data_IF_019529091183
#
_entry.id   IF_019529091183
#
_cell.length_a   1.000
_cell.length_b   1.000
_cell.length_c   1.000
_cell.angle_alpha   90.00
_cell.angle_beta   90.00
_cell.angle_gamma   90.00
#
_symmetry.space_group_name_H-M   'P 1'
#
loop_
_entity.id
_entity.type
_entity.pdbx_description
1 polymer ?
#
# COMPACT_ATOMS: atom_id res chain seq x y z
N UNK A 1 -12.73 -17.08 2.37
CA UNK A 1 -11.82 -17.84 3.32
C UNK A 1 -12.09 -17.10 4.75
N UNK A 2 -11.20 -18.30 5.63
CA UNK A 2 -11.49 -18.24 7.08
C UNK A 2 -10.28 -17.02 7.07
N UNK A 3 -9.45 -16.86 6.97
CA UNK A 3 -7.62 -15.99 7.31
C UNK A 3 -8.25 -14.60 6.48
N UNK A 4 -8.74 -14.63 5.47
CA UNK A 4 -8.48 -13.43 4.63
C UNK A 4 -9.48 -13.19 4.11
N UNK A 5 -10.01 -12.09 4.47
CA UNK A 5 -11.90 -11.48 4.65
C UNK A 5 -11.78 -10.40 4.75
N UNK A 6 -13.19 -10.01 4.56
CA UNK A 6 -13.22 -7.91 4.80
C UNK A 6 -13.24 -7.60 6.21
N UNK A 7 -13.88 -8.56 7.42
CA UNK A 7 -13.50 -8.43 8.43
C UNK A 7 -12.00 -8.10 9.06
N UNK A 8 -11.11 -9.44 8.33
CA UNK A 8 -9.56 -9.11 8.74
C UNK A 8 -8.98 -7.99 8.12
N UNK A 9 -9.24 -7.55 6.84
CA UNK A 9 -8.91 -6.08 6.28
C UNK A 9 -9.35 -4.82 7.06
N UNK A 10 -10.45 -4.75 7.64
CA UNK A 10 -10.73 -3.95 8.31
C UNK A 10 -10.25 -3.56 9.47
N UNK A 11 -10.22 -4.93 9.97
CA UNK A 11 -9.66 -4.94 11.78
C UNK A 11 -7.72 -4.62 11.46
N UNK A 12 -7.35 -4.79 10.47
CA UNK A 12 -5.61 -4.36 10.54
C UNK A 12 -5.33 -3.28 9.73
N UNK A 13 -6.75 -2.93 9.03
CA UNK A 13 -6.11 -1.56 8.29
C UNK A 13 -6.43 -0.34 9.69
N UNK A 14 -7.65 -0.83 11.10
CA UNK A 14 -7.41 0.53 11.47
C UNK A 14 -6.68 0.06 12.72
N UNK A 15 -5.97 -0.79 12.79
CA UNK A 15 -5.03 -1.41 14.00
C UNK A 15 -4.06 -0.53 12.93
N UNK A 16 -3.93 -0.53 11.42
CA UNK A 16 -2.57 0.67 11.19
C UNK A 16 -2.86 1.67 11.74
N UNK A 17 -4.30 2.46 11.53
CA UNK A 17 -4.41 3.96 11.48
C UNK A 17 -4.27 4.00 13.22
N UNK A 18 -4.42 3.18 14.13
CA UNK A 18 -4.05 3.66 15.53
C UNK A 18 -2.18 3.32 15.80
N UNK A 19 -1.79 2.38 15.30
CA UNK A 19 -0.44 2.37 14.96
C UNK A 19 0.24 3.76 14.41
N UNK A 20 -0.32 3.87 13.58
CA UNK A 20 0.41 5.77 12.03
C UNK A 20 0.18 6.31 13.57
N UNK A 21 -1.33 6.74 14.70
CA UNK A 21 -1.28 7.79 15.34
C UNK A 21 -0.41 7.52 16.83
N UNK A 22 -0.07 6.55 17.05
CA UNK A 22 0.93 6.19 18.49
C UNK A 22 2.26 6.49 17.77
N UNK A 23 2.46 6.52 16.63
CA UNK A 23 4.22 6.80 16.25
C UNK A 23 4.28 8.43 15.83
N UNK A 24 3.12 9.25 15.56
CA UNK A 24 3.03 10.51 14.91
C UNK A 24 3.12 10.52 13.45
N UNK A 25 3.11 9.23 12.85
CA UNK A 25 3.46 9.08 11.20
C UNK A 25 2.03 10.09 10.79
N UNK A 26 1.76 11.29 10.32
CA UNK A 26 1.21 12.23 10.15
C UNK A 26 1.29 12.52 8.39
N UNK A 27 2.47 11.88 7.89
CA UNK A 27 2.36 12.05 6.64
C UNK A 27 1.01 10.99 5.59
N UNK A 28 1.47 11.88 4.52
CA UNK A 28 0.41 10.45 2.96
C UNK A 28 0.67 9.19 3.49
N UNK A 29 -0.18 7.90 3.26
CA UNK A 29 -0.29 6.72 2.99
C UNK A 29 -0.37 6.33 1.60
N UNK A 30 0.80 5.42 1.54
CA UNK A 30 0.79 5.07 -0.21
C UNK A 30 0.07 3.55 -0.04
N UNK A 31 -0.79 3.93 -1.10
CA UNK A 31 -1.87 2.32 -0.95
C UNK A 31 -1.40 1.65 -2.09
N UNK A 32 -0.68 0.31 -2.02
CA UNK A 32 -1.12 -0.32 -3.98
C UNK A 32 -1.11 -1.49 -3.72
N UNK A 33 -1.54 -2.08 -4.31
CA UNK A 33 -2.34 -3.07 -4.99
C UNK A 33 -1.77 -4.34 -6.31
N UNK A 34 -1.58 -6.08 -6.09
CA UNK A 34 -1.10 -6.61 -6.86
C UNK A 34 -2.59 -6.91 -8.02
N UNK A 35 -2.21 -7.98 -8.82
CA UNK A 35 -3.00 -8.72 -9.67
C UNK A 35 -3.67 -9.75 -8.51
N UNK A 36 -3.46 -10.03 -7.75
CA UNK A 36 -4.20 -11.05 -7.29
C UNK A 36 -6.50 -11.04 -6.92
N UNK A 37 -6.32 -11.64 -7.47
CA UNK A 37 -8.25 -12.02 -7.34
C UNK A 37 -9.24 -11.05 -6.02
N UNK A 38 -7.65 -11.50 -4.75
CA UNK A 38 -8.47 -10.52 -3.56
C UNK A 38 -7.91 -9.39 -3.67
N UNK A 39 -7.08 -8.59 -4.22
CA UNK A 39 -6.07 -7.67 -3.82
C UNK A 39 -7.16 -6.36 -4.36
N UNK A 40 -8.31 -6.19 -5.43
CA UNK A 40 -8.68 -5.25 -5.92
C UNK A 40 -9.63 -4.90 -4.58
N UNK A 41 -10.40 -6.05 -3.67
CA UNK A 41 -12.11 -5.73 -3.18
C UNK A 41 -11.52 -5.16 -1.56
N UNK A 42 -9.88 -5.95 -1.07
CA UNK A 42 -9.07 -5.77 -0.07
C UNK A 42 -8.63 -4.31 0.06
N UNK A 43 -8.04 -3.46 -0.75
CA UNK A 43 -7.32 -2.15 -1.46
C UNK A 43 -9.03 -1.38 -1.11
N UNK A 44 -9.82 -1.39 -1.74
CA UNK A 44 -11.46 -0.98 -1.72
C UNK A 44 -11.69 -0.86 -0.30
N UNK A 45 -11.79 -1.81 0.38
CA UNK A 45 -11.72 -1.84 1.92
C UNK A 45 -11.02 -1.51 2.87
N UNK A 46 -9.31 -1.32 2.77
CA UNK A 46 -8.69 -0.57 3.22
C UNK A 46 -8.68 1.12 3.08
N UNK A 47 -8.91 1.27 1.91
CA UNK A 47 -9.38 2.93 1.25
C UNK A 47 -10.56 3.29 2.06
N UNK A 48 -11.48 2.56 2.70
CA UNK A 48 -12.70 3.22 3.27
C UNK A 48 -12.83 3.41 4.94
N UNK A 49 -11.47 2.43 5.10
CA UNK A 49 -11.20 2.29 6.61
C UNK A 49 -10.31 3.81 6.78
N UNK A 50 -9.01 3.54 6.08
CA UNK A 50 -8.20 4.71 5.92
C UNK A 50 -8.74 6.12 5.99
N UNK A 51 -9.93 6.24 4.65
CA UNK A 51 -10.48 7.71 5.03
C UNK A 51 -11.69 7.78 6.14
N UNK A 52 -12.33 7.15 6.67
CA UNK A 52 -12.90 7.34 7.82
C UNK A 52 -12.27 7.80 9.10
N UNK A 53 -10.88 7.16 9.01
CA UNK A 53 -9.89 7.33 10.18
C UNK A 53 -9.02 8.96 9.27
N UNK A 54 -9.55 9.48 8.31
CA UNK A 54 -8.94 11.02 7.88
C UNK A 54 -7.38 10.72 7.84
N UNK A 55 -6.61 9.53 7.19
CA UNK A 55 -5.60 9.24 6.68
C UNK A 55 -5.42 10.31 5.33
N UNK A 56 -4.43 10.87 4.95
CA UNK A 56 -4.00 11.13 3.45
C UNK A 56 -4.02 9.87 2.94
N UNK A 57 -4.37 9.44 1.70
CA UNK A 57 -4.17 8.37 1.04
C UNK A 57 -4.03 8.66 -0.21
N UNK A 58 -2.94 8.40 -0.39
CA UNK A 58 -2.24 8.03 -2.64
C UNK A 58 -2.69 6.85 -2.56
N UNK A 59 -3.87 6.88 -3.75
CA UNK A 59 -4.16 5.74 -4.71
C UNK A 59 -3.57 5.98 -6.17
N UNK A 60 -3.15 4.76 -6.61
CA UNK A 60 -2.71 5.34 -8.05
C UNK A 60 -4.21 5.66 -8.86
N UNK A 61 -3.43 6.51 -9.80
CA UNK A 61 -4.60 7.76 -11.05
C UNK A 61 -5.09 6.72 -11.60
N UNK A 62 -4.69 5.96 -12.33
CA UNK A 62 -5.32 5.03 -13.17
C UNK A 62 -6.31 3.44 -12.71
N UNK A 63 -6.04 3.50 -11.45
CA UNK A 63 -6.98 2.53 -10.55
C UNK A 63 -5.94 1.14 -10.83
N UNK A 64 -4.28 1.08 -11.23
CA UNK A 64 -3.67 0.27 -11.52
C UNK A 64 -3.25 -0.75 -10.55
N UNK A 65 -2.56 -1.25 -11.20
CA UNK A 65 -1.57 -2.24 -10.22
C UNK A 65 -0.14 -1.86 -9.81
N UNK A 66 0.22 -2.00 -8.16
CA UNK A 66 1.99 -1.52 -7.77
C UNK A 66 2.89 -2.26 -7.33
N UNK A 67 3.52 -2.90 -8.19
CA UNK A 67 4.35 -3.34 -7.51
C UNK A 67 5.22 -2.62 -6.10
N UNK A 68 5.31 -3.68 -5.34
CA UNK A 68 6.19 -3.63 -3.72
C UNK A 68 7.35 -2.75 -3.47
N UNK A 69 8.42 -2.77 -4.89
CA UNK A 69 9.01 -1.85 -4.56
C UNK A 69 9.01 -0.35 -5.12
N UNK A 70 7.92 0.09 -6.02
CA UNK A 70 7.33 1.24 -6.18
C UNK A 70 6.61 1.92 -4.87
N UNK A 71 5.99 1.21 -4.12
CA UNK A 71 5.04 2.09 -3.06
C UNK A 71 6.49 1.99 -1.86
N UNK A 72 7.59 1.59 -1.88
CA UNK A 72 8.89 2.04 -1.03
C UNK A 72 9.31 2.83 -1.67
N UNK A 73 9.85 2.95 -3.11
CA UNK A 73 9.79 4.30 -3.65
C UNK A 73 9.27 5.75 -3.13
N UNK A 74 8.15 5.05 -3.28
CA UNK A 74 7.52 6.60 -3.15
C UNK A 74 7.44 7.07 -1.89
N UNK A 75 7.57 6.31 -0.44
CA UNK A 75 8.16 6.34 0.70
C UNK A 75 9.20 6.94 0.77
N UNK A 76 10.01 6.66 0.34
CA UNK A 76 11.59 7.38 0.86
C UNK A 76 11.93 8.70 -0.07
N UNK A 77 11.10 9.07 -1.33
CA UNK A 77 11.24 9.79 -1.48
C UNK A 77 10.59 11.55 -1.56
N UNK A 78 9.43 10.49 -0.68
CA UNK A 78 8.46 11.96 -0.18
C UNK A 78 8.99 12.12 1.43
N UNK A 79 9.70 10.92 2.00
CA UNK A 79 10.39 11.23 3.10
C UNK A 79 11.79 11.75 2.84
N UNK A 80 12.51 11.89 1.71
CA UNK A 80 13.85 12.61 1.52
C UNK A 80 13.97 13.82 2.23
N UNK A 81 14.62 13.79 3.57
CA UNK A 81 15.03 15.29 3.87
C UNK A 81 13.80 16.13 5.10
N UNK A 82 12.72 15.12 5.04
CA UNK A 82 11.93 14.77 6.12
C UNK A 82 12.11 14.46 7.48
N UNK A 83 11.72 15.58 8.45
CA UNK A 83 12.07 14.61 10.27
C UNK A 83 10.96 14.48 10.35
N UNK A 84 9.74 15.19 10.03
CA UNK A 84 8.22 15.17 10.63
C UNK A 84 7.28 15.03 9.30
N UNK A 85 6.13 14.67 9.62
CA UNK A 85 5.10 14.02 8.72
C UNK A 85 5.58 13.39 7.50
N UNK A 86 6.06 12.64 8.11
CA UNK A 86 6.74 11.40 7.36
C UNK A 86 5.27 10.21 7.05
N UNK A 87 5.59 10.06 5.61
CA UNK A 87 4.70 9.04 4.76
C UNK A 87 5.25 7.69 5.01
N UNK A 88 4.25 6.17 5.27
CA UNK A 88 4.37 5.17 5.10
C UNK A 88 3.36 4.98 3.94
N UNK A 89 2.98 2.90 3.85
CA UNK A 89 2.73 2.74 2.74
C UNK A 89 1.97 1.31 3.17
N UNK A 90 0.63 0.97 2.55
CA UNK A 90 0.08 -0.53 2.45
C UNK A 90 0.44 -0.66 1.24
N UNK A 91 0.70 -2.26 1.07
CA UNK A 91 0.76 -3.20 -0.25
C UNK A 91 -0.39 -4.65 0.13
N UNK A 92 -1.19 -4.53 -0.64
CA UNK A 92 -2.17 -5.51 -0.76
C UNK A 92 -1.57 -6.58 -1.69
N UNK A 93 -1.04 -7.52 -0.85
CA UNK A 93 -0.43 -8.37 -1.83
C UNK A 93 0.01 -9.57 -0.90
N UNK A 94 -0.34 -10.68 -1.66
CA UNK A 94 0.47 -12.26 -1.02
C UNK A 94 1.50 -12.69 -1.27
N UNK A 95 2.20 -11.44 -2.13
CA UNK A 95 3.77 -11.71 -3.09
C UNK A 95 3.25 -12.85 -4.20
N UNK A 96 4.26 -14.05 -3.90
CA UNK A 96 3.95 -15.04 -4.59
C UNK A 96 3.29 -16.63 -4.66
N UNK A 97 2.14 -16.08 -3.66
CA UNK A 97 1.38 -17.43 -3.33
C UNK A 97 0.41 -17.51 -4.35
N UNK A 98 -0.25 -18.51 -4.30
CA UNK A 98 -1.25 -18.88 -5.41
C UNK A 98 -2.28 -17.83 -5.75
N UNK A 99 -2.75 -17.59 -6.87
CA UNK A 99 -4.04 -16.91 -7.02
C UNK A 99 -5.34 -16.70 -6.30
N UNK A 100 -5.46 -18.04 -5.49
CA UNK A 100 -6.23 -17.80 -4.64
C UNK A 100 -5.86 -17.03 -3.01
N UNK A 101 -4.86 -16.91 -2.90
CA UNK A 101 -4.17 -16.32 -1.66
C UNK A 101 -4.88 -14.70 -1.77
N UNK A 102 -4.67 -13.99 -0.30
CA UNK A 102 -4.24 -12.27 0.02
C UNK A 102 -3.31 -12.25 0.95
N UNK A 103 -3.08 -11.10 1.15
CA UNK A 103 -2.04 -10.52 1.86
C UNK A 103 -2.09 -8.84 1.94
N UNK A 104 -1.84 -9.10 3.23
CA UNK A 104 -1.85 -7.15 3.19
C UNK A 104 -0.22 -6.92 3.85
N UNK A 105 0.45 -6.05 3.57
CA UNK A 105 1.80 -5.79 4.03
C UNK A 105 1.72 -4.35 4.58
N UNK A 106 1.90 -3.48 5.35
CA UNK A 106 2.75 -2.38 6.07
C UNK A 106 3.83 -2.08 5.93
N UNK A 107 4.32 -0.83 5.11
CA UNK A 107 5.70 -0.62 5.08
C UNK A 107 5.80 0.83 5.75
N UNK A 108 6.57 1.17 6.76
CA UNK A 108 6.72 2.12 7.73
C UNK A 108 7.62 3.42 6.83
N UNK A 109 7.92 4.91 7.60
CA UNK A 109 8.38 5.44 7.13
C UNK A 109 9.90 5.32 6.49
N UNK A 110 10.10 3.90 6.40
CA UNK A 110 11.75 3.53 6.33
C UNK A 110 11.53 3.06 4.49
N UNK A 111 10.35 2.88 4.90
CA UNK A 111 10.47 2.28 3.21
C UNK A 111 10.42 1.06 2.78
N UNK A 112 11.01 0.33 3.47
CA UNK A 112 10.89 -1.16 4.14
C UNK A 112 9.73 -1.56 4.22
N UNK A 113 9.65 -3.19 4.63
CA UNK A 113 8.88 -3.92 5.13
C UNK A 113 8.80 -3.71 6.73
N UNK A 114 8.19 -3.45 7.06
CA UNK A 114 7.57 -3.54 8.85
C UNK A 114 8.30 -4.69 9.73
N UNK A 115 9.26 -3.99 10.74
CA UNK A 115 9.63 -5.31 10.86
C UNK A 115 8.83 -6.16 12.47
N UNK A 116 9.69 -7.31 13.08
CA UNK A 116 8.17 -8.15 13.44
C UNK A 116 8.04 -7.41 15.29
N UNK A 117 8.58 -6.35 15.40
CA UNK A 117 8.14 -5.81 16.46
C UNK A 117 6.79 -5.12 16.07
N UNK A 118 6.86 -4.43 14.97
CA UNK A 118 5.56 -3.51 14.13
C UNK A 118 4.30 -4.50 13.85
N UNK A 119 4.88 -5.31 13.08
CA UNK A 119 3.85 -6.29 12.96
C UNK A 119 2.83 -6.92 13.90
N UNK A 120 3.83 -7.79 14.82
CA UNK A 120 3.01 -7.89 16.17
C UNK A 120 1.88 -6.89 16.86
N UNK A 121 2.50 -5.60 16.83
CA UNK A 121 1.86 -4.47 17.65
C UNK A 121 0.36 -4.62 16.67
N UNK A 122 0.38 -4.38 15.28
CA UNK A 122 -0.88 -4.29 14.22
C UNK A 122 -1.38 -5.78 14.71
N UNK A 123 -1.10 -7.23 14.29
CA UNK A 123 -1.27 -8.11 14.67
C UNK A 123 -2.36 -8.63 16.21
N UNK A 124 -1.73 -7.67 16.90
CA UNK A 124 -2.64 -8.18 18.35
C UNK A 124 -3.65 -7.23 18.40
N UNK A 125 -3.48 -6.01 18.42
CA UNK A 125 -4.92 -4.83 17.95
C UNK A 125 -5.39 -5.00 17.02
N UNK A 126 -5.23 -6.16 15.36
CA UNK A 126 -6.41 -6.26 14.88
C UNK A 126 -6.95 -7.66 14.88
N UNK A 127 -6.38 -7.97 16.30
CA UNK A 127 -6.79 -9.82 16.97
C UNK A 127 -7.77 -9.09 18.01
N UNK A 128 -7.38 -8.16 18.73
CA UNK A 128 -8.31 -7.42 19.93
C UNK A 128 -9.31 -6.69 19.11
N UNK A 129 -9.60 -6.03 18.01
CA UNK A 129 -11.00 -5.75 17.30
C UNK A 129 -11.73 -6.91 16.60
N UNK A 130 -11.10 -7.72 16.04
CA UNK A 130 -11.83 -8.98 15.45
C UNK A 130 -12.30 -9.60 17.04
N UNK A 131 -11.99 -9.58 17.96
CA UNK A 131 -13.00 -10.43 19.39
C UNK A 131 -13.77 -9.49 19.86
N UNK A 132 -13.62 -7.95 20.15
CA UNK A 132 -14.67 -7.08 19.84
C UNK A 132 -15.35 -7.05 18.77
N UNK A 133 -15.76 -7.58 18.05
CA UNK A 133 -16.95 -8.02 16.65
C UNK A 133 -16.59 -6.78 15.76
N UNK A 134 -15.13 -5.84 15.52
CA UNK A 134 -14.91 -4.48 15.07
C UNK A 134 -15.73 -3.21 15.82
N UNK A 135 -15.92 -3.40 17.36
CA UNK A 135 -15.98 -2.72 18.20
C UNK A 135 -15.01 -1.88 18.35
N UNK A 136 -15.67 -0.19 17.26
CA UNK A 136 -14.19 1.21 17.21
C UNK A 136 -13.70 1.11 15.99
N UNK A 137 -13.95 0.23 14.71
CA UNK A 137 -13.78 0.62 13.59
C UNK A 137 -14.52 1.36 12.87
N UNK A 138 -14.12 2.03 12.25
CA UNK A 138 -14.36 3.20 11.55
C UNK A 138 -14.52 2.93 10.08
N UNK A 139 -15.44 3.30 8.82
CA UNK A 139 -15.53 2.78 7.74
C UNK A 139 -16.61 3.97 6.75
N UNK A 140 -16.22 4.32 5.45
CA UNK A 140 -16.48 5.07 4.69
C UNK A 140 -17.46 3.75 3.37
N UNK A 141 -18.38 3.89 3.30
CA UNK A 141 -18.40 3.85 1.57
C UNK A 141 -17.75 3.97 0.41
N UNK A 142 -17.21 2.82 -0.66
CA UNK A 142 -16.27 2.99 -1.34
C UNK A 142 -16.18 4.56 -2.12
N UNK A 143 -17.36 4.68 -2.26
CA UNK A 143 -17.73 6.11 -3.19
C UNK A 143 -17.63 6.56 -2.42
N UNK A 144 -17.96 7.30 -0.82
CA UNK A 144 -17.65 8.23 -0.23
C UNK A 144 -15.89 8.50 -0.39
N UNK A 145 -14.98 7.40 0.81
CA UNK A 145 -13.86 7.57 0.27
C UNK A 145 -12.97 7.60 -1.03
N UNK A 146 -13.24 7.07 -1.71
CA UNK A 146 -13.06 7.44 -3.16
C UNK A 146 -13.09 8.97 -3.11
N UNK A 147 -13.97 9.68 -2.64
CA UNK A 147 -14.22 11.13 -3.08
C UNK A 147 -13.94 12.10 -1.63
N UNK A 148 -13.29 11.37 -0.80
CA UNK A 148 -12.87 12.10 -0.02
C UNK A 148 -12.06 13.44 0.02
N UNK A 149 -11.75 14.30 0.79
CA UNK A 149 -10.63 15.12 0.21
C UNK A 149 -9.36 14.88 0.77
N UNK A 150 -9.38 13.28 1.64
CA UNK A 150 -8.02 13.30 1.57
C UNK A 150 -7.77 11.74 0.93
N UNK A 151 -8.50 11.74 -0.27
CA UNK A 151 -8.27 10.35 -0.98
C UNK A 151 -7.38 11.22 -2.28
N UNK A 152 -6.44 10.86 -2.57
CA UNK A 152 -5.48 11.47 -3.42
C UNK A 152 -5.23 10.44 -4.59
N UNK A 153 -4.85 11.15 -6.14
CA UNK A 153 -4.33 10.28 -7.13
C UNK A 153 -2.57 10.53 -7.03
N UNK A 154 -1.79 9.23 -7.35
CA UNK A 154 -0.17 9.64 -7.28
C UNK A 154 0.07 9.07 -8.55
N UNK A 155 1.09 9.02 -9.79
CA UNK A 155 1.56 8.67 -10.55
C UNK A 155 2.48 7.99 -10.03
N UNK A 156 2.33 6.84 -9.59
CA UNK A 156 3.52 5.90 -9.38
C UNK A 156 4.63 5.18 -10.32
N UNK A 157 3.62 4.86 -11.72
CA UNK A 157 4.62 4.45 -12.48
C UNK A 157 5.76 5.52 -13.36
N UNK A 158 5.07 6.73 -13.81
CA UNK A 158 5.91 7.96 -13.72
C UNK A 158 6.84 8.22 -12.75
N UNK A 159 6.43 8.05 -11.68
CA UNK A 159 7.97 8.55 -10.63
C UNK A 159 8.44 8.08 -10.64
N UNK A 160 8.36 6.60 -10.26
CA UNK A 160 9.47 5.43 -10.38
C UNK A 160 10.33 5.15 -11.68
N UNK A 161 9.67 5.30 -12.61
CA UNK A 161 10.53 5.37 -13.99
C UNK A 161 11.53 6.02 -14.53
N UNK A 162 10.94 7.34 -14.14
CA UNK A 162 11.59 8.65 -14.46
C UNK A 162 12.63 9.12 -13.35
N UNK A 163 12.54 7.82 -12.01
CA UNK A 163 13.95 8.30 -10.96
C UNK A 163 14.83 7.04 -11.22
N UNK A 164 14.94 5.66 -12.32
CA UNK A 164 15.91 4.78 -12.83
C UNK A 164 16.78 5.16 -13.33
N UNK A 165 16.68 6.16 -14.20
CA UNK A 165 18.19 7.36 -14.59
C UNK A 165 19.10 7.31 -13.62
N UNK A 166 18.70 7.36 -11.94
CA UNK A 166 19.66 7.06 -11.17
C UNK A 166 20.70 6.07 -10.68
N UNK A 167 19.81 5.15 -10.91
CA UNK A 167 20.48 4.03 -10.58
C UNK A 167 20.58 2.87 -11.85
N UNK A 168 20.50 3.31 -12.78
CA UNK A 168 20.44 2.34 -14.45
C UNK A 168 20.75 3.45 -15.13
N UNK A 169 21.89 3.18 -16.47
CA UNK A 169 22.06 3.93 -17.48
C UNK A 169 21.34 3.57 -18.62
N UNK A 170 20.15 4.15 -18.47
CA UNK A 170 19.05 4.20 -19.79
C UNK A 170 19.50 4.79 -21.28
N UNK A 171 20.86 5.64 -21.41
CA UNK A 171 21.68 5.90 -22.38
C UNK A 171 21.96 4.71 -22.96
N UNK A 172 22.71 4.15 -22.13
CA UNK A 172 23.54 2.42 -22.67
C UNK A 172 22.46 1.86 -23.57
N UNK A 173 21.09 2.04 -22.54
CA UNK A 173 20.40 0.59 -23.13
C UNK A 173 19.89 1.03 -24.06
N UNK A 174 19.42 2.42 -24.32
CA UNK A 174 19.00 2.91 -25.50
C UNK A 174 19.57 2.67 -26.69
N UNK A 175 20.92 2.91 -26.45
CA UNK A 175 21.72 3.26 -27.72
C UNK A 175 22.41 1.65 -28.39
N UNK A 176 22.46 0.65 -27.44
CA UNK A 176 22.36 -0.94 -27.68
C UNK A 176 21.33 -1.38 -28.54
N UNK A 177 20.19 -0.86 -29.04
CA UNK A 177 19.64 -1.25 -30.33
C UNK A 177 18.49 -2.63 -29.76
N UNK A 178 18.31 -2.56 -28.55
CA UNK A 178 18.25 -4.12 -28.40
C UNK A 178 16.51 -4.50 -28.57
N UNK A 179 16.31 -5.95 -29.23
CA UNK A 179 15.09 -6.05 -29.27
C UNK A 179 15.13 -6.89 -27.87
N UNK A 180 13.91 -6.60 -27.50
CA UNK A 180 13.57 -6.81 -25.93
C UNK A 180 12.02 -7.50 -25.64
N UNK A 181 11.47 -8.71 -24.99
CA UNK A 181 10.12 -9.17 -25.35
C UNK A 181 10.23 -8.97 -23.20
N UNK A 182 8.96 -8.95 -23.36
CA UNK A 182 8.41 -8.57 -21.63
C UNK A 182 7.48 -9.44 -21.22
N UNK A 183 7.43 -10.60 -20.78
CA UNK A 183 6.26 -11.24 -20.15
C UNK A 183 6.11 -11.40 -18.61
N UNK A 184 5.35 -10.17 -17.85
CA UNK A 184 5.29 -10.40 -16.79
C UNK A 184 4.27 -11.65 -16.03
N UNK A 185 4.16 -12.77 -16.76
CA UNK A 185 3.22 -13.61 -15.96
C UNK A 185 2.20 -13.55 -15.62
N UNK A 186 1.25 -11.92 -15.77
CA UNK A 186 0.39 -12.17 -14.81
C UNK A 186 0.80 -11.03 -13.34
N UNK A 187 1.78 -10.62 -13.28
CA UNK A 187 2.26 -9.84 -12.02
C UNK A 187 2.02 -8.64 -12.20
N UNK A 188 2.10 -7.78 -11.18
CA UNK A 188 2.04 -6.35 -11.12
C UNK A 188 2.47 -5.47 -11.88
N UNK A 189 3.69 -6.30 -12.77
CA UNK A 189 4.54 -4.86 -13.72
C UNK A 189 3.61 -5.23 -15.39
N UNK A 190 2.35 -5.47 -15.37
CA UNK A 190 0.99 -5.65 -16.25
C UNK A 190 0.66 -4.03 -16.65
#
# INVERSE_FOLDING_TARGET
KRSFNENHIVAITQAICEYRAAQHTTGPLYLGKDTHALSEPACATALESLSANGVEVMIDRDGGFTPTPVISHAILTYNRGRTSGLADGIIITPSHNPPEDGGIKYNPPSGGPADTQITKWIEDRANALLAANLRGVTRLPIEQARRASTTHQHDYIGAYVSDLRHVVDMDTIKAGGLKLGIDPLGGSGV
#
